data_IF_625692664357
#
_entry.id   IF_625692664357
#
_cell.length_a   1.000
_cell.length_b   1.000
_cell.length_c   1.000
_cell.angle_alpha   90.00
_cell.angle_beta   90.00
_cell.angle_gamma   90.00
#
_symmetry.space_group_name_H-M   'P 1'
#
loop_
_entity.id
_entity.type
_entity.pdbx_description
1 polymer ?
#
# COMPACT_ATOMS: atom_id res chain seq x y z
N UNK A 1 -4.22 -3.08 -8.99
CA UNK A 1 -3.15 -1.73 -8.30
C UNK A 1 -3.74 -1.58 -7.26
N UNK A 2 -3.06 -0.83 -6.49
CA UNK A 2 -3.35 0.02 -5.35
C UNK A 2 -3.17 0.97 -5.56
N UNK A 3 -4.20 1.79 -6.11
CA UNK A 3 -4.70 3.54 -6.44
C UNK A 3 -5.83 3.80 -5.66
N UNK A 4 -5.49 4.97 -5.26
CA UNK A 4 -6.95 5.75 -4.59
C UNK A 4 -6.22 6.12 -3.06
N UNK A 5 -5.09 5.95 -2.54
CA UNK A 5 -4.60 6.13 -1.30
C UNK A 5 -5.05 7.76 -0.63
N UNK A 6 -4.29 8.49 -1.67
CA UNK A 6 -4.17 9.83 -1.30
C UNK A 6 -5.85 10.28 -1.66
N UNK A 7 -6.50 9.90 -2.32
CA UNK A 7 -8.00 10.61 -2.40
C UNK A 7 -8.65 9.77 -1.59
N UNK A 8 -8.57 8.56 -0.75
CA UNK A 8 -9.15 8.28 -0.01
C UNK A 8 -9.04 8.65 1.29
N UNK A 9 -7.71 9.46 1.71
CA UNK A 9 -7.27 9.80 2.75
C UNK A 9 -8.03 11.51 2.85
N UNK A 10 -7.87 12.08 1.65
CA UNK A 10 -8.60 13.53 1.50
C UNK A 10 -10.18 13.59 2.01
N UNK A 11 -10.42 12.14 1.10
CA UNK A 11 -11.95 11.90 1.72
C UNK A 11 -12.26 11.76 3.17
N UNK A 12 -11.83 10.86 3.60
CA UNK A 12 -11.21 10.47 5.21
C UNK A 12 -11.14 11.48 6.28
N UNK A 13 -10.76 12.81 5.59
CA UNK A 13 -10.73 13.92 6.42
C UNK A 13 -9.33 13.83 7.21
N UNK A 14 -8.69 13.14 6.18
CA UNK A 14 -7.06 12.88 7.12
C UNK A 14 -5.84 14.18 7.00
N UNK A 15 -5.45 14.65 7.65
CA UNK A 15 -4.39 15.84 7.44
C UNK A 15 -3.20 15.34 6.76
N UNK A 16 -2.80 13.59 6.85
CA UNK A 16 -1.76 13.24 6.38
C UNK A 16 -2.47 12.62 5.08
N UNK A 17 -1.10 12.11 3.92
CA UNK A 17 -2.08 11.37 2.70
C UNK A 17 -1.53 10.27 3.35
N UNK A 18 -0.04 9.96 3.70
CA UNK A 18 0.52 8.56 4.02
C UNK A 18 -0.55 7.58 5.05
N UNK A 19 -1.19 8.30 5.61
CA UNK A 19 -2.63 7.75 6.57
C UNK A 19 -3.49 6.78 5.55
N UNK A 20 -3.57 7.05 4.28
CA UNK A 20 -3.98 6.56 3.28
C UNK A 20 -3.22 5.57 2.66
N UNK A 21 -2.01 5.74 2.42
CA UNK A 21 -1.25 4.17 2.06
C UNK A 21 -0.64 3.14 2.95
N UNK A 22 -1.00 3.80 4.62
CA UNK A 22 -0.98 3.02 5.41
C UNK A 22 -2.66 1.71 5.63
N UNK A 23 -3.55 2.83 5.43
CA UNK A 23 -4.93 1.52 5.46
C UNK A 23 -4.70 1.09 4.09
N UNK A 24 -3.88 1.18 2.76
CA UNK A 24 -4.10 0.74 1.54
C UNK A 24 -3.07 -0.54 1.60
N UNK A 25 -1.93 -0.45 2.88
CA UNK A 25 -1.18 -1.79 3.05
C UNK A 25 -1.93 -2.45 3.81
N UNK A 26 -3.16 -1.78 4.87
CA UNK A 26 -3.94 -2.77 5.72
C UNK A 26 -4.72 -4.06 5.03
N UNK A 27 -5.02 -3.19 4.01
CA UNK A 27 -6.10 -3.61 3.12
C UNK A 27 -5.69 -5.06 2.02
N UNK A 28 -4.05 -4.65 1.64
CA UNK A 28 -3.88 -5.23 1.22
C UNK A 28 -3.39 -6.58 1.49
N UNK A 29 -3.17 -6.44 2.62
CA UNK A 29 -2.84 -7.89 3.83
C UNK A 29 -4.09 -8.83 4.06
N UNK A 30 -5.64 -7.97 3.74
CA UNK A 30 -6.54 -8.79 3.93
C UNK A 30 -7.02 -9.15 2.56
N UNK A 31 -7.00 -8.25 1.66
CA UNK A 31 -6.91 -8.90 -0.24
C UNK A 31 -6.26 -10.37 -0.03
N UNK A 32 -4.77 -10.41 0.22
CA UNK A 32 -4.84 -11.29 -0.03
C UNK A 32 -4.86 -12.74 0.87
N UNK A 33 -5.29 -12.41 1.91
CA UNK A 33 -5.86 -13.67 2.82
C UNK A 33 -7.29 -14.17 2.19
N UNK A 34 -7.87 -13.26 1.49
CA UNK A 34 -9.16 -13.67 0.58
C UNK A 34 -8.92 -14.30 -0.57
N UNK A 35 -7.36 -13.88 -1.33
CA UNK A 35 -6.76 -14.85 -2.46
C UNK A 35 -6.64 -16.53 -2.01
N UNK A 36 -5.78 -16.52 -1.02
CA UNK A 36 -5.46 -17.78 -0.26
C UNK A 36 -6.82 -18.83 -0.05
N UNK A 37 -7.77 -17.90 0.43
CA UNK A 37 -9.23 -18.60 0.53
C UNK A 37 -9.79 -19.28 -0.25
N UNK A 38 -9.84 -18.42 -1.62
CA UNK A 38 -10.65 -19.02 -2.95
C UNK A 38 -9.51 -20.11 -3.64
N UNK A 39 -7.92 -19.91 -3.20
CA UNK A 39 -7.03 -20.93 -3.71
C UNK A 39 -6.21 -20.39 -4.74
N UNK A 40 -6.13 -18.79 -4.99
CA UNK A 40 -5.77 -18.18 -5.93
C UNK A 40 -3.81 -17.95 -5.71
N UNK A 41 -3.44 -18.38 -6.72
CA UNK A 41 -2.02 -19.16 -6.74
C UNK A 41 -0.90 -18.08 -6.77
N UNK A 42 -0.87 -16.93 -7.62
CA UNK A 42 -0.13 -16.13 -7.69
C UNK A 42 -1.13 -14.72 -7.86
N UNK A 43 -0.41 -13.66 -7.07
CA UNK A 43 -0.92 -12.21 -7.05
C UNK A 43 0.13 -11.66 -7.43
N UNK A 44 0.39 -10.57 -8.51
CA UNK A 44 1.08 -9.44 -8.21
C UNK A 44 0.48 -8.10 -8.15
N UNK A 45 1.39 -7.35 -7.23
CA UNK A 45 1.47 -5.98 -7.07
C UNK A 45 1.76 -4.77 -7.00
N UNK A 46 1.25 -3.66 -7.62
CA UNK A 46 1.52 -2.37 -7.96
C UNK A 46 1.92 -1.80 -6.73
N UNK A 47 2.77 -1.44 -5.92
CA UNK A 47 3.18 -1.18 -5.15
C UNK A 47 4.03 0.42 -5.50
N UNK A 48 4.81 0.82 -6.29
CA UNK A 48 5.46 1.52 -6.68
C UNK A 48 6.16 1.59 -7.85
N UNK A 49 5.33 3.15 -8.44
CA UNK A 49 5.75 3.08 -10.06
C UNK A 49 7.14 4.30 -10.18
N UNK A 50 7.56 4.05 -11.47
CA UNK A 50 8.56 4.88 -11.58
C UNK A 50 8.31 6.62 -11.83
N UNK A 51 6.71 6.99 -12.01
CA UNK A 51 6.05 8.75 -12.08
C UNK A 51 6.17 8.49 -10.00
N UNK A 52 5.88 7.62 -8.81
CA UNK A 52 5.99 7.89 -7.64
C UNK A 52 7.59 8.06 -7.63
N UNK A 53 8.25 8.03 -8.04
CA UNK A 53 9.75 8.64 -7.51
C UNK A 53 9.81 9.77 -7.61
N UNK A 54 8.85 10.29 -8.40
CA UNK A 54 9.03 11.69 -8.72
C UNK A 54 8.55 12.62 -8.06
N UNK A 55 7.78 12.13 -6.84
CA UNK A 55 6.80 12.65 -5.37
C UNK A 55 7.79 13.02 -4.58
N UNK A 56 7.70 14.43 -4.26
CA UNK A 56 7.96 15.33 -2.70
C UNK A 56 8.69 14.23 -2.03
N UNK A 57 10.23 14.51 -1.44
CA UNK A 57 10.76 13.86 -0.29
C UNK A 57 10.27 13.46 0.85
N UNK A 58 9.29 14.66 0.81
CA UNK A 58 8.22 14.12 2.40
C UNK A 58 7.05 13.29 2.09
N UNK A 59 6.84 13.06 0.87
CA UNK A 59 5.59 12.17 0.66
C UNK A 59 6.23 11.24 0.40
N UNK A 60 7.37 10.63 -0.20
CA UNK A 60 8.18 9.25 -0.53
C UNK A 60 8.71 8.47 0.35
N UNK A 61 9.48 9.24 0.80
CA UNK A 61 10.20 8.43 2.45
C UNK A 61 8.92 7.66 3.34
N UNK A 62 8.07 8.29 3.66
CA UNK A 62 6.87 7.60 4.35
C UNK A 62 6.45 6.21 3.71
N UNK A 63 6.48 6.85 2.22
CA UNK A 63 5.67 5.47 1.20
C UNK A 63 6.50 4.41 0.87
N UNK A 64 8.09 4.96 0.79
CA UNK A 64 8.82 3.67 1.07
C UNK A 64 8.57 2.39 1.83
N UNK A 65 9.02 3.81 3.44
CA UNK A 65 8.69 2.89 4.85
C UNK A 65 7.62 2.15 5.12
N UNK A 66 6.71 2.49 4.69
CA UNK A 66 4.76 1.68 4.11
C UNK A 66 5.51 0.07 3.50
N UNK A 67 5.77 0.36 2.19
CA UNK A 67 5.80 -1.18 1.41
C UNK A 67 7.13 -1.63 2.06
N UNK A 68 8.38 -1.21 2.84
CA UNK A 68 8.87 -2.08 3.43
C UNK A 68 8.38 -2.99 4.42
N UNK A 69 8.30 -2.04 5.35
CA UNK A 69 6.89 -2.84 6.24
C UNK A 69 6.45 -3.64 5.75
N UNK A 70 5.32 -3.55 5.22
CA UNK A 70 4.62 -4.22 4.32
C UNK A 70 5.08 -6.13 3.83
N UNK A 71 6.36 -5.35 2.96
CA UNK A 71 7.06 -6.72 2.46
C UNK A 71 7.32 -8.04 3.47
N UNK A 72 8.17 -6.92 4.29
CA UNK A 72 8.68 -7.51 5.47
C UNK A 72 7.39 -8.44 6.10
N UNK A 73 5.97 -7.99 6.50
CA UNK A 73 5.28 -8.57 6.93
C UNK A 73 4.49 -9.92 6.35
N UNK A 74 4.81 -9.93 5.08
CA UNK A 74 3.82 -10.45 4.00
C UNK A 74 5.52 -11.99 4.07
N UNK A 75 6.74 -11.59 4.02
CA UNK A 75 7.75 -12.15 3.81
C UNK A 75 8.07 -13.32 5.72
N UNK A 76 6.79 -12.73 6.70
CA UNK A 76 6.90 -13.47 7.96
C UNK A 76 6.70 -15.17 7.63
N UNK A 77 7.17 -16.23 7.85
CA UNK A 77 7.12 -17.64 7.85
C UNK A 77 5.21 -18.03 8.65
#
# INVERSE_FOLDING_TARGET
>A
MADGNRRWARASGLGDVNDGHRRGADKISEFLGWCDDVGVEVVTLWLLSTDNLSRPESELRPLLGIIEGLVENLAEP
#
